data_IF_187209132870
#
_entry.id   IF_187209132870
#
_cell.length_a   1.000
_cell.length_b   1.000
_cell.length_c   1.000
_cell.angle_alpha   90.00
_cell.angle_beta   90.00
_cell.angle_gamma   90.00
#
_symmetry.space_group_name_H-M   'P 1'
#
loop_
_entity.id
_entity.type
_entity.pdbx_description
1 polymer ?
#
# COMPACT_ATOMS: atom_id res chain seq x y z
N UNK A 1 6.60 -26.80 45.84
CA UNK A 1 5.42 -26.39 46.29
C UNK A 1 5.50 -24.89 45.41
N UNK A 2 4.82 -25.53 43.92
CA UNK A 2 4.74 -24.16 42.98
C UNK A 2 3.38 -23.67 43.62
N UNK A 3 3.61 -22.47 43.35
CA UNK A 3 2.49 -21.21 44.56
C UNK A 3 1.10 -20.81 43.44
N UNK A 4 0.01 -21.37 43.74
CA UNK A 4 -0.95 -21.63 43.41
C UNK A 4 -1.25 -20.41 42.26
N UNK A 5 -1.08 -19.14 42.68
CA UNK A 5 -0.98 -17.73 41.43
C UNK A 5 -0.43 -18.13 40.45
N UNK A 6 0.99 -18.30 40.50
CA UNK A 6 2.08 -18.63 39.41
C UNK A 6 1.05 -19.63 38.39
N UNK A 7 0.91 -20.93 38.80
CA UNK A 7 0.02 -21.79 37.56
C UNK A 7 -1.13 -21.22 36.96
N UNK A 8 -2.00 -20.49 38.18
CA UNK A 8 -3.20 -19.53 37.72
C UNK A 8 -2.72 -18.76 36.55
N UNK A 9 -1.25 -17.68 36.73
CA UNK A 9 -0.89 -16.76 36.23
C UNK A 9 -0.91 -17.21 34.60
N UNK A 10 0.14 -18.58 34.57
CA UNK A 10 0.78 -19.23 33.31
C UNK A 10 -0.73 -19.64 32.72
N UNK A 11 -1.43 -19.91 33.05
CA UNK A 11 -2.80 -20.85 32.39
C UNK A 11 -3.74 -19.40 31.75
N UNK A 12 -3.73 -18.39 32.38
CA UNK A 12 -4.23 -16.98 31.96
C UNK A 12 -3.96 -17.32 30.09
N UNK A 13 -2.41 -16.55 30.52
CA UNK A 13 -1.55 -16.35 29.68
C UNK A 13 -1.67 -17.67 28.50
N UNK A 14 -1.41 -18.68 28.86
CA UNK A 14 -1.39 -19.76 27.92
C UNK A 14 -2.78 -19.81 26.89
N UNK A 15 -4.10 -19.84 27.52
CA UNK A 15 -5.51 -19.34 26.85
C UNK A 15 -5.60 -17.99 25.98
N UNK A 16 -5.02 -17.01 26.13
CA UNK A 16 -4.80 -16.40 25.89
C UNK A 16 -4.00 -16.20 24.77
N UNK A 17 -2.94 -16.51 24.52
CA UNK A 17 -2.15 -17.09 23.14
C UNK A 17 -3.02 -17.98 22.36
N UNK A 18 -4.09 -18.86 22.52
CA UNK A 18 -5.07 -19.41 22.01
C UNK A 18 -5.80 -18.98 21.40
N UNK A 19 -6.23 -18.03 22.06
CA UNK A 19 -6.85 -16.72 20.95
C UNK A 19 -6.31 -15.93 20.46
N UNK A 20 -5.33 -15.98 19.91
CA UNK A 20 -4.83 -14.92 18.88
C UNK A 20 -5.11 -15.76 17.37
N UNK A 21 -5.57 -15.16 16.62
CA UNK A 21 -5.42 -15.58 15.60
C UNK A 21 -5.11 -15.77 14.76
N UNK A 22 -4.26 -17.13 14.13
CA UNK A 22 -3.00 -17.25 13.32
C UNK A 22 -3.09 -16.41 12.22
N UNK A 23 -2.69 -15.33 12.21
CA UNK A 23 -2.08 -14.35 10.81
C UNK A 23 -0.70 -14.94 9.97
N UNK A 24 -1.21 -16.01 9.37
CA UNK A 24 -0.28 -16.38 8.26
C UNK A 24 0.38 -14.80 7.13
N UNK A 25 1.63 -14.84 7.24
CA UNK A 25 2.22 -14.20 6.12
C UNK A 25 1.71 -14.79 4.85
N UNK A 26 1.36 -14.23 3.67
CA UNK A 26 1.24 -14.69 2.37
C UNK A 26 2.73 -15.52 2.08
N UNK A 27 2.74 -17.09 1.96
CA UNK A 27 3.79 -17.64 1.25
C UNK A 27 4.83 -17.37 0.20
N UNK A 28 4.42 -16.04 -0.55
CA UNK A 28 5.34 -15.36 -1.38
C UNK A 28 5.45 -13.90 -1.37
N UNK A 29 4.96 -13.45 0.42
CA UNK A 29 4.78 -12.33 0.91
C UNK A 29 3.82 -10.63 -0.21
N UNK A 30 3.32 -11.84 -1.02
CA UNK A 30 2.14 -10.79 -1.54
C UNK A 30 0.69 -11.03 -1.08
N UNK A 31 0.51 -9.85 -1.35
CA UNK A 31 -1.50 -9.59 -0.89
C UNK A 31 -1.94 -9.62 -2.35
N UNK A 32 -2.06 -11.19 -2.84
CA UNK A 32 -2.56 -10.86 -4.12
C UNK A 32 -3.69 -10.59 -4.33
N UNK A 33 -5.12 -11.16 -3.68
CA UNK A 33 -6.61 -10.64 -3.62
C UNK A 33 -6.64 -9.01 -3.23
N UNK A 34 -5.69 -8.06 -2.64
CA UNK A 34 -6.00 -6.88 -2.75
C UNK A 34 -5.06 -6.07 -3.78
N UNK A 35 -3.97 -6.66 -4.83
CA UNK A 35 -3.46 -6.47 -5.83
C UNK A 35 -3.66 -6.68 -7.24
N UNK A 36 -4.20 -7.74 -7.17
CA UNK A 36 -5.07 -8.22 -8.19
C UNK A 36 -5.21 -7.64 -9.51
N UNK A 37 -5.61 -6.41 -9.71
CA UNK A 37 -5.88 -5.43 -10.01
C UNK A 37 -6.05 -3.46 -9.29
N UNK A 38 -5.40 -2.87 -9.82
CA UNK A 38 -4.92 -1.57 -9.35
C UNK A 38 -5.89 -0.88 -9.72
N UNK A 39 -6.89 -1.06 -10.59
CA UNK A 39 -7.61 -0.36 -10.81
C UNK A 39 -9.28 0.26 -9.89
N UNK A 40 -8.72 1.05 -9.66
CA UNK A 40 -10.08 1.93 -8.57
C UNK A 40 -11.29 1.66 -9.04
N UNK A 41 -11.81 0.66 -7.63
CA UNK A 41 -13.36 0.59 -7.83
C UNK A 41 -14.08 1.21 -7.04
N UNK A 42 -14.21 2.64 -7.12
CA UNK A 42 -14.68 3.81 -6.77
C UNK A 42 -16.85 3.82 -6.73
N UNK A 43 -16.84 2.64 -7.62
CA UNK A 43 -18.46 3.18 -8.48
C UNK A 43 -18.73 4.10 -8.94
N UNK A 44 -18.20 5.04 -9.56
CA UNK A 44 -18.24 5.96 -10.09
C UNK A 44 -17.31 5.84 -11.95
N UNK A 45 -17.94 6.81 -13.06
CA UNK A 45 -17.46 6.39 -14.11
C UNK A 45 -15.88 7.04 -14.30
N UNK A 46 -14.60 6.48 -14.79
CA UNK A 46 -13.51 7.36 -15.06
C UNK A 46 -13.84 8.72 -15.62
N UNK A 47 -13.29 9.31 -14.83
CA UNK A 47 -12.65 11.21 -15.59
C UNK A 47 -12.69 10.82 -17.13
N UNK A 48 -12.92 11.63 -18.26
CA UNK A 48 -12.61 11.41 -19.54
C UNK A 48 -12.53 13.27 -19.83
N UNK A 49 -12.83 13.87 -19.06
CA UNK A 49 -12.37 14.97 -18.82
C UNK A 49 -11.08 15.17 -18.73
N UNK A 50 -10.50 16.65 -19.65
CA UNK A 50 -8.41 16.25 -18.94
C UNK A 50 -8.50 16.67 -17.28
N UNK A 51 -7.69 16.04 -16.41
CA UNK A 51 -6.88 16.30 -15.51
C UNK A 51 -7.17 17.62 -15.01
N UNK A 52 -7.17 17.94 -14.00
CA UNK A 52 -7.55 19.43 -13.22
C UNK A 52 -5.67 19.22 -11.99
N UNK A 53 -5.22 17.92 -12.18
CA UNK A 53 -3.65 17.80 -11.80
C UNK A 53 -2.59 17.74 -12.78
N UNK A 54 -1.50 17.74 -12.77
CA UNK A 54 -0.63 17.55 -13.46
C UNK A 54 0.86 16.53 -12.49
N UNK A 55 0.98 15.55 -13.39
CA UNK A 55 2.07 14.72 -12.97
C UNK A 55 3.59 14.71 -13.64
N UNK A 56 4.79 15.25 -12.83
CA UNK A 56 5.32 15.93 -13.58
C UNK A 56 6.60 14.60 -12.70
N UNK A 57 7.89 14.09 -13.20
CA UNK A 57 8.33 13.15 -12.95
C UNK A 57 10.13 14.02 -13.47
N UNK A 58 10.81 13.93 -12.41
CA UNK A 58 12.45 14.90 -12.36
C UNK A 58 13.34 13.82 -13.75
N UNK A 59 12.94 13.05 -14.02
CA UNK A 59 13.13 12.11 -15.37
C UNK A 59 12.24 11.50 -16.41
N UNK A 60 12.64 11.44 -17.75
CA UNK A 60 11.58 11.10 -18.86
C UNK A 60 12.33 9.30 -18.71
N UNK A 61 13.09 8.78 -17.93
CA UNK A 61 13.72 7.51 -18.67
C UNK A 61 13.13 6.73 -16.74
N UNK A 62 12.56 5.69 -17.40
CA UNK A 62 11.83 5.01 -15.86
C UNK A 62 12.61 4.06 -15.63
N UNK A 63 13.84 4.07 -16.31
CA UNK A 63 15.17 3.37 -15.89
C UNK A 63 16.18 3.99 -14.55
N UNK A 64 15.75 3.72 -13.76
CA UNK A 64 16.84 4.00 -12.47
C UNK A 64 16.67 2.57 -11.52
N UNK A 65 18.05 1.98 -11.97
CA UNK A 65 18.01 0.59 -11.26
C UNK A 65 18.14 0.76 -9.69
N UNK A 66 18.81 2.04 -9.13
CA UNK A 66 19.55 2.43 -7.52
C UNK A 66 19.13 3.65 -7.20
N UNK A 67 18.32 4.41 -8.23
CA UNK A 67 18.20 5.96 -8.12
C UNK A 67 17.09 6.23 -7.71
N UNK A 68 16.66 7.37 -6.57
CA UNK A 68 15.43 7.68 -6.61
C UNK A 68 14.61 8.84 -7.87
N UNK A 69 13.62 8.87 -8.28
CA UNK A 69 12.69 9.33 -9.18
C UNK A 69 11.32 10.34 -8.66
N UNK A 70 11.87 11.20 -8.50
CA UNK A 70 11.52 12.28 -7.71
C UNK A 70 10.17 12.67 -8.51
N UNK A 71 8.68 12.05 -8.27
CA UNK A 71 7.34 12.82 -9.03
C UNK A 71 7.18 13.70 -8.04
N UNK A 72 6.49 14.70 -9.13
CA UNK A 72 5.88 16.06 -8.14
C UNK A 72 4.22 16.35 -8.59
N UNK A 73 3.15 16.41 -7.92
CA UNK A 73 1.53 16.05 -7.72
C UNK A 73 1.19 17.81 -7.79
N UNK A 74 0.69 18.37 -8.89
CA UNK A 74 0.55 19.83 -8.80
C UNK A 74 -0.55 20.22 -9.64
N UNK A 75 -1.56 21.30 -8.78
CA UNK A 75 -2.57 21.24 -9.71
C UNK A 75 -2.85 22.71 -10.65
N UNK A 76 -3.21 22.42 -11.71
CA UNK A 76 -3.54 23.54 -12.33
C UNK A 76 -4.06 24.93 -11.92
N UNK A 77 -5.02 25.25 -10.81
CA UNK A 77 -5.27 26.00 -10.39
C UNK A 77 -5.38 26.43 -9.08
N UNK A 78 -5.66 27.43 -8.75
CA UNK A 78 -5.55 27.65 -7.31
C UNK A 78 -7.09 27.31 -6.75
N UNK A 79 -8.04 26.76 -7.03
CA UNK A 79 -9.53 26.36 -6.58
C UNK A 79 -9.29 24.97 -6.54
N UNK A 80 -8.95 24.52 -7.24
CA UNK A 80 -8.47 22.96 -6.92
C UNK A 80 -7.94 22.31 -5.79
N UNK A 81 -8.00 21.83 -4.79
CA UNK A 81 -7.36 21.43 -3.13
C UNK A 81 -7.23 19.96 -3.94
N UNK A 82 -6.29 19.18 -3.38
CA UNK A 82 -5.86 17.79 -3.62
C UNK A 82 -5.86 17.64 -1.85
N UNK A 83 -7.36 16.87 -1.45
CA UNK A 83 -7.30 16.33 -0.24
C UNK A 83 -6.44 15.10 -0.28
N UNK A 84 -6.11 14.13 -0.85
CA UNK A 84 -5.05 12.86 -1.08
C UNK A 84 -5.06 12.19 -2.43
N UNK A 85 -4.50 11.50 -2.67
CA UNK A 85 -3.57 10.64 -3.60
C UNK A 85 -3.45 9.47 -3.07
N UNK A 86 -3.61 8.43 -4.30
CA UNK A 86 -3.38 6.90 -3.84
C UNK A 86 -2.08 7.00 -5.23
N UNK A 87 -0.88 6.42 -4.49
CA UNK A 87 0.20 6.14 -5.85
C UNK A 87 0.39 4.49 -6.32
N UNK A 88 0.51 3.97 -7.28
CA UNK A 88 0.71 2.88 -7.47
C UNK A 88 1.57 2.74 -8.71
N UNK A 89 2.33 1.85 -8.68
CA UNK A 89 3.11 1.18 -9.70
C UNK A 89 3.03 0.14 -10.14
N UNK A 90 2.81 -0.27 -11.64
CA UNK A 90 2.54 -1.00 -12.36
C UNK A 90 3.32 -1.40 -13.87
N UNK A 91 3.79 -2.65 -13.97
CA UNK A 91 4.41 -3.05 -15.51
C UNK A 91 3.18 -2.68 -16.68
N UNK A 92 3.48 -2.10 -17.73
CA UNK A 92 2.63 -2.66 -18.91
C UNK A 92 2.63 -3.50 -19.17
N UNK A 93 2.90 -4.40 -19.02
CA UNK A 93 2.77 -6.12 -19.07
C UNK A 93 1.96 -6.39 -17.72
N UNK A 94 2.23 -6.61 -16.95
CA UNK A 94 1.76 -6.48 -15.66
C UNK A 94 1.40 -5.81 -14.38
N UNK A 95 0.13 -5.68 -14.36
CA UNK A 95 -0.59 -4.67 -13.27
C UNK A 95 -0.65 -5.24 -11.84
N UNK A 96 -0.57 -6.61 -12.11
CA UNK A 96 -0.48 -7.48 -10.65
C UNK A 96 0.66 -7.12 -9.27
N UNK A 97 1.99 -6.42 -9.75
CA UNK A 97 2.83 -6.85 -8.95
C UNK A 97 3.46 -5.14 -9.01
N UNK A 98 3.19 -4.46 -7.11
CA UNK A 98 4.39 -3.42 -7.29
C UNK A 98 5.70 -3.38 -7.16
N UNK A 99 6.86 -2.83 -8.27
CA UNK A 99 7.96 -3.51 -8.26
C UNK A 99 8.84 -2.26 -7.43
N UNK A 100 8.52 -1.44 -6.92
CA UNK A 100 9.33 -0.53 -5.80
C UNK A 100 8.57 0.29 -4.86
N UNK A 101 9.39 0.36 -3.84
CA UNK A 101 8.96 1.20 -2.68
C UNK A 101 9.21 2.74 -3.36
N UNK A 102 7.69 3.60 -2.26
CA UNK A 102 7.61 4.79 -2.22
C UNK A 102 8.31 5.47 -0.92
N UNK A 103 8.82 6.49 -0.87
CA UNK A 103 9.47 7.41 -0.23
C UNK A 103 8.65 8.55 -0.18
N UNK A 104 8.13 8.82 1.14
CA UNK A 104 7.56 10.51 1.01
C UNK A 104 8.40 11.13 2.12
N UNK A 105 8.64 11.73 1.32
CA UNK A 105 9.80 13.07 1.71
C UNK A 105 9.16 14.66 2.46
#
# INVERSE_FOLDING_TARGET
MTAPSLTLCCLLLFLFLTMVPVVWSYPNGKVTSSCDDLTPQHGTSSQTAASPYTVAASSRTSSCPRGQLKICLQSLSSESVLCGFHESQATAADRRLPKTAFILN
#
